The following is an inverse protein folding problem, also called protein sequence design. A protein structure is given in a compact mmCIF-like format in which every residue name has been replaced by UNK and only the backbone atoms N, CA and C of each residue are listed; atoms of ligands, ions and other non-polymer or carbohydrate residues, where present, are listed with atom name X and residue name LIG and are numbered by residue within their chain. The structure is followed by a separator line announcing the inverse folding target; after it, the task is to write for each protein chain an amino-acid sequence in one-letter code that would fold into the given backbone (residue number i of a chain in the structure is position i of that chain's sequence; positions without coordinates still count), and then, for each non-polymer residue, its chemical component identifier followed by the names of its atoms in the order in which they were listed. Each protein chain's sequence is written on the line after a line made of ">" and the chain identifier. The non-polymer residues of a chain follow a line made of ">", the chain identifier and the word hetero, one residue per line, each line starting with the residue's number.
data_IF_720867022863
#
_entry.id   IF_720867022863
#
_cell.length_a   1.000
_cell.length_b   1.000
_cell.length_c   1.000
_cell.angle_alpha   90.00
_cell.angle_beta   90.00
_cell.angle_gamma   90.00
#
_symmetry.space_group_name_H-M   'P 1'
#
loop_
_entity.id
_entity.type
_entity.pdbx_description
1 polymer ?
#
# COMPACT_ATOMS: atom_id res chain seq x y z
N UNK A 1 -28.09 6.23 -14.94
CA UNK A 1 -27.07 6.70 -14.02
C UNK A 1 -26.75 5.23 -13.14
N UNK A 2 -25.47 4.97 -13.82
CA UNK A 2 -24.13 3.91 -13.17
C UNK A 2 -23.39 3.48 -14.07
N UNK A 3 -22.46 4.28 -14.60
CA UNK A 3 -21.37 3.76 -15.79
C UNK A 3 -19.72 4.93 -15.21
N UNK A 4 -19.60 4.87 -14.12
CA UNK A 4 -18.36 5.53 -13.19
C UNK A 4 -17.68 4.84 -12.38
N UNK A 5 -17.39 2.77 -12.39
CA UNK A 5 -16.99 2.89 -11.06
C UNK A 5 -16.05 1.58 -12.23
N UNK A 6 -16.93 0.76 -13.02
CA UNK A 6 -16.72 -0.28 -14.39
C UNK A 6 -15.23 0.33 -14.83
N UNK A 7 -15.39 1.59 -15.37
CA UNK A 7 -14.33 1.76 -16.65
C UNK A 7 -13.33 2.37 -15.89
N UNK A 8 -12.96 2.33 -14.49
CA UNK A 8 -11.56 3.09 -13.60
C UNK A 8 -10.75 1.67 -13.67
N UNK A 9 -11.83 -0.07 -12.98
CA UNK A 9 -11.12 -0.81 -13.39
C UNK A 9 -10.54 -1.19 -14.68
N UNK A 10 -10.84 -1.04 -15.36
CA UNK A 10 -10.21 -1.32 -17.20
C UNK A 10 -8.99 -0.39 -17.83
N UNK A 11 -8.94 0.57 -17.12
CA UNK A 11 -7.46 1.58 -17.80
C UNK A 11 -6.13 0.84 -16.66
N UNK A 12 -6.70 0.45 -15.38
CA UNK A 12 -5.33 -0.12 -15.02
C UNK A 12 -5.22 -1.24 -15.29
N UNK A 13 -6.45 -2.48 -15.70
CA UNK A 13 -6.13 -3.44 -16.21
C UNK A 13 -5.75 -3.60 -17.47
N UNK A 14 -6.39 -2.36 -18.97
CA UNK A 14 -5.48 -2.64 -20.00
C UNK A 14 -3.94 -1.51 -19.76
N UNK A 15 -3.13 -1.19 -18.87
CA UNK A 15 -1.88 -0.71 -18.45
C UNK A 15 -1.10 -1.86 -18.47
N UNK A 16 -1.77 -2.75 -17.18
CA UNK A 16 -1.05 -3.93 -17.16
C UNK A 16 -1.03 -5.39 -18.40
N UNK A 17 -2.06 -5.33 -19.45
CA UNK A 17 -2.07 -6.00 -20.24
C UNK A 17 -0.74 -5.43 -21.84
N UNK A 18 -0.60 -3.78 -21.62
CA UNK A 18 -0.11 -3.86 -22.59
C UNK A 18 1.78 -4.02 -21.91
N UNK A 19 1.54 -4.65 -20.78
CA UNK A 19 3.08 -4.71 -20.49
C UNK A 19 4.34 -3.56 -19.94
N UNK A 20 3.69 -2.48 -19.27
CA UNK A 20 3.91 -1.19 -19.42
C UNK A 20 4.41 -1.36 -17.85
N UNK A 21 3.57 -2.07 -16.90
CA UNK A 21 3.80 -2.30 -15.43
C UNK A 21 3.79 -3.53 -15.33
N UNK A 22 4.65 -4.22 -14.50
CA UNK A 22 4.71 -5.69 -13.93
C UNK A 22 3.62 -6.21 -12.92
N UNK A 23 3.45 -4.67 -11.91
CA UNK A 23 2.23 -4.70 -10.96
C UNK A 23 1.51 -3.55 -10.99
N UNK A 24 0.22 -3.87 -10.92
CA UNK A 24 -0.52 -2.44 -10.85
C UNK A 24 -0.99 -1.86 -9.41
N UNK A 25 0.55 -1.23 -9.29
CA UNK A 25 0.44 -0.37 -7.95
C UNK A 25 0.23 1.25 -8.07
N UNK A 26 -0.18 1.26 -10.01
CA UNK A 26 -0.27 2.71 -10.22
C UNK A 26 -1.41 3.52 -9.45
N UNK A 27 -1.90 3.87 -8.81
CA UNK A 27 -2.84 4.28 -8.35
C UNK A 27 -3.31 5.86 -8.85
N UNK A 28 -3.55 5.54 -10.54
CA UNK A 28 -4.57 6.65 -11.15
C UNK A 28 -5.42 7.17 -10.80
N UNK A 29 -6.45 6.42 -10.62
CA UNK A 29 -7.87 6.64 -9.72
C UNK A 29 -7.86 7.60 -8.86
N UNK A 30 -6.64 8.16 -7.99
CA UNK A 30 -7.11 8.80 -7.09
C UNK A 30 -6.63 9.85 -7.90
N UNK A 31 -5.53 10.51 -8.40
CA UNK A 31 -5.73 11.59 -9.01
C UNK A 31 -6.95 12.12 -10.19
N UNK A 32 -7.63 11.11 -10.52
CA UNK A 32 -8.76 11.38 -11.69
C UNK A 32 -10.34 11.50 -10.05
N UNK A 33 -10.10 10.95 -8.94
CA UNK A 33 -11.41 11.33 -8.20
C UNK A 33 -10.49 13.13 -7.58
N UNK A 34 -9.39 13.07 -7.48
CA UNK A 34 -8.81 14.83 -7.38
C UNK A 34 -9.14 15.81 -8.32
N UNK A 35 -8.98 15.11 -9.35
CA UNK A 35 -9.46 16.30 -10.48
C UNK A 35 -10.48 16.09 -11.73
N UNK A 36 -11.82 15.62 -10.81
CA UNK A 36 -12.47 14.93 -11.11
C UNK A 36 -13.50 15.91 -12.59
N UNK A 37 -13.75 16.98 -11.86
CA UNK A 37 -13.98 18.32 -12.64
C UNK A 37 -13.43 18.10 -13.88
N UNK A 38 -12.15 18.72 -13.83
CA UNK A 38 -11.07 18.78 -15.00
C UNK A 38 -11.40 17.48 -15.73
N UNK A 39 -11.43 16.16 -14.98
CA UNK A 39 -11.85 14.70 -16.13
C UNK A 39 -13.16 14.79 -17.24
N UNK A 40 -14.49 15.23 -16.08
CA UNK A 40 -15.14 15.68 -17.20
C UNK A 40 -15.39 16.46 -18.10
N UNK A 41 -14.86 17.91 -17.89
CA UNK A 41 -14.72 18.58 -18.59
C UNK A 41 -13.68 18.04 -20.08
N UNK A 42 -12.79 17.63 -19.51
CA UNK A 42 -11.81 16.96 -21.05
C UNK A 42 -12.69 15.90 -21.73
N UNK A 43 -13.53 14.90 -21.47
CA UNK A 43 -13.94 14.07 -21.56
C UNK A 43 -15.29 14.31 -22.82
N UNK A 44 -15.80 15.17 -22.15
CA UNK A 44 -16.72 16.02 -22.81
C UNK A 44 -16.65 16.28 -24.26
N UNK A 45 -15.10 17.44 -23.87
CA UNK A 45 -14.54 17.69 -24.97
C UNK A 45 -13.98 17.04 -26.21
N UNK A 46 -13.29 16.08 -25.81
CA UNK A 46 -13.25 14.74 -26.63
C UNK A 46 -14.48 14.29 -27.75
N UNK A 47 -15.54 13.89 -26.97
CA UNK A 47 -16.61 13.43 -27.46
C UNK A 47 -17.36 14.39 -28.40
N UNK A 48 -17.34 15.98 -28.35
CA UNK A 48 -17.93 17.16 -29.05
C UNK A 48 -16.98 17.35 -30.32
N UNK A 49 -15.99 17.62 -29.94
CA UNK A 49 -14.20 17.78 -31.03
C UNK A 49 -13.52 17.27 -31.21
N UNK A 50 -13.79 15.99 -31.03
CA UNK A 50 -12.81 15.05 -31.47
C UNK A 50 -11.07 15.36 -31.02
N UNK A 51 -10.77 16.15 -30.00
CA UNK A 51 -9.63 16.90 -29.52
C UNK A 51 -9.11 16.34 -28.58
N UNK A 52 -8.45 14.37 -29.21
CA UNK A 52 -8.09 14.12 -28.02
C UNK A 52 -6.39 14.69 -27.41
N UNK A 53 -5.85 15.67 -27.70
CA UNK A 53 -4.37 15.93 -27.50
C UNK A 53 -4.67 16.83 -26.00
N UNK A 54 -5.40 17.47 -25.49
CA UNK A 54 -5.75 17.91 -24.17
C UNK A 54 -6.02 16.48 -23.06
N UNK A 55 -6.98 15.79 -23.53
CA UNK A 55 -7.21 14.65 -22.38
C UNK A 55 -6.19 13.69 -22.34
N UNK A 56 -5.57 13.48 -23.48
CA UNK A 56 -3.49 12.62 -23.60
C UNK A 56 -2.62 13.21 -22.82
N UNK A 57 -2.74 14.52 -22.60
CA UNK A 57 -2.03 15.24 -21.89
C UNK A 57 -2.14 15.02 -19.85
N UNK A 58 -3.92 15.31 -19.94
CA UNK A 58 -4.11 15.23 -18.66
C UNK A 58 -3.84 13.63 -18.32
N UNK A 59 -3.78 12.44 -19.11
CA UNK A 59 -3.91 11.03 -18.43
C UNK A 59 -2.64 10.81 -18.08
N UNK A 60 -1.47 11.49 -18.96
CA UNK A 60 0.25 11.84 -19.04
C UNK A 60 0.75 11.98 -17.73
N UNK A 61 0.12 13.47 -17.37
CA UNK A 61 0.43 14.35 -15.69
C UNK A 61 -0.49 13.37 -14.71
N UNK A 62 -1.17 12.63 -14.86
CA UNK A 62 -1.74 11.73 -13.83
C UNK A 62 -0.75 10.65 -13.44
N UNK A 63 -0.37 10.19 -14.75
CA UNK A 63 0.43 8.69 -14.48
C UNK A 63 1.99 9.29 -14.09
N UNK A 64 2.23 10.60 -14.71
CA UNK A 64 3.65 10.95 -13.95
C UNK A 64 3.24 11.23 -12.34
N UNK A 65 2.56 11.93 -11.44
CA UNK A 65 2.27 12.19 -10.39
C UNK A 65 1.94 10.84 -9.80
N UNK A 66 0.95 9.98 -10.22
CA UNK A 66 0.95 8.76 -9.51
C UNK A 66 2.05 7.88 -9.72
N UNK A 67 2.64 8.05 -10.24
CA UNK A 67 4.17 7.44 -10.17
C UNK A 67 5.46 8.11 -9.15
N UNK A 68 5.49 9.38 -9.06
CA UNK A 68 6.32 9.94 -8.51
C UNK A 68 6.10 10.03 -6.70
N UNK A 69 4.58 9.77 -6.38
CA UNK A 69 3.63 9.30 -5.48
C UNK A 69 4.21 7.91 -5.30
N UNK A 70 4.11 6.83 -6.21
CA UNK A 70 4.66 5.46 -5.59
C UNK A 70 6.14 5.61 -5.79
N UNK A 71 6.68 6.59 -6.05
CA UNK A 71 8.26 6.09 -5.84
C UNK A 71 8.38 6.62 -3.98
N UNK A 72 7.47 8.08 -3.79
CA UNK A 72 7.82 8.34 -2.59
C UNK A 72 7.33 7.26 -1.55
N UNK A 73 6.19 6.48 -1.63
CA UNK A 73 5.26 5.40 -0.96
C UNK A 73 6.62 4.44 -0.61
N UNK A 74 7.16 3.95 -1.62
CA UNK A 74 8.14 2.27 -1.31
C UNK A 74 9.45 3.65 -0.73
N UNK A 75 9.85 4.44 -0.47
CA UNK A 75 11.23 5.25 0.02
C UNK A 75 10.48 5.03 1.51
N UNK A 76 9.12 5.42 1.91
CA UNK A 76 8.95 6.04 2.88
C UNK A 76 9.03 4.13 3.71
N UNK A 77 8.45 3.19 3.34
CA UNK A 77 8.26 2.32 3.45
C UNK A 77 9.39 1.31 3.51
N UNK A 78 10.33 1.69 2.73
CA UNK A 78 11.80 1.00 2.75
C UNK A 78 12.84 1.64 4.03
N UNK A 79 12.55 3.23 4.54
CA UNK A 79 12.91 3.54 5.37
C UNK A 79 12.52 3.01 6.85
N UNK A 80 11.16 3.07 6.88
CA UNK A 80 10.70 2.55 7.88
C UNK A 80 11.18 0.99 8.03
N UNK A 81 10.91 0.01 7.23
CA UNK A 81 11.87 -0.93 7.28
C UNK A 81 13.55 -1.17 7.60
N UNK A 82 14.27 -0.31 7.34
CA UNK A 82 15.65 -0.12 7.86
C UNK A 82 15.46 0.30 9.12
N UNK A 83 14.86 1.22 9.87
CA UNK A 83 14.71 1.45 10.77
C UNK A 83 14.43 0.38 11.95
N UNK A 84 13.00 -0.29 11.68
CA UNK A 84 12.45 -1.42 12.63
C UNK A 84 13.67 -2.97 12.54
N UNK A 85 14.35 -2.87 11.41
CA UNK A 85 15.57 -4.09 11.54
C UNK A 85 16.86 -3.20 12.16
N UNK A 86 17.29 -2.11 12.10
CA UNK A 86 17.82 -1.77 13.17
C UNK A 86 17.92 -1.74 14.40
N UNK A 87 16.41 -1.34 14.73
CA UNK A 87 16.29 -1.94 16.63
C UNK A 87 15.84 -3.07 16.61
N UNK A 88 15.86 -4.10 16.03
CA UNK A 88 15.50 -5.65 16.10
C UNK A 88 16.63 -6.37 16.21
N UNK A 89 18.03 -6.07 15.32
CA UNK A 89 19.28 -6.49 15.59
C UNK A 89 19.95 -6.34 16.58
N UNK A 90 19.60 -5.25 17.37
CA UNK A 90 19.90 -5.19 19.13
C UNK A 90 19.12 -6.05 20.19
N UNK A 91 18.28 -6.95 19.14
CA UNK A 91 17.20 -7.65 20.16
C UNK A 91 18.20 -9.32 19.93
N UNK A 92 17.24 -10.37 20.96
CA UNK A 92 17.61 -11.65 20.80
C UNK A 92 16.20 -12.29 19.45
N UNK A 93 16.05 -11.46 18.28
CA UNK A 93 15.21 -11.54 17.25
C UNK A 93 16.20 -12.59 16.51
N UNK A 94 16.88 -13.73 15.55
CA UNK A 94 17.51 -13.99 14.96
C UNK A 94 16.90 -14.67 13.97
N UNK A 95 15.46 -14.55 13.65
CA UNK A 95 14.97 -15.31 12.40
C UNK A 95 14.67 -14.62 11.34
N UNK A 96 15.03 -15.25 10.26
CA UNK A 96 15.29 -15.00 8.67
C UNK A 96 14.10 -14.81 8.39
N UNK A 97 13.90 -13.75 7.47
CA UNK A 97 12.36 -13.48 7.14
C UNK A 97 11.20 -12.96 8.28
N UNK A 98 11.16 -12.70 9.65
CA UNK A 98 10.39 -12.28 10.32
C UNK A 98 10.01 -10.91 10.00
N UNK A 99 11.31 -9.66 9.40
CA UNK A 99 10.92 -8.74 9.00
C UNK A 99 10.13 -8.40 8.00
N UNK A 100 10.30 -9.69 6.98
CA UNK A 100 9.71 -9.56 5.58
C UNK A 100 8.42 -10.13 5.64
N UNK A 101 7.73 -10.40 7.18
CA UNK A 101 6.96 -11.46 7.43
C UNK A 101 5.47 -10.50 7.90
N UNK A 102 6.61 -9.16 8.89
CA UNK A 102 6.07 -8.03 9.18
C UNK A 102 5.51 -6.44 8.72
N UNK A 103 6.23 -6.91 7.58
CA UNK A 103 5.92 -5.82 6.54
C UNK A 103 5.05 -6.19 5.67
N UNK A 104 5.43 -7.77 4.84
CA UNK A 104 4.07 -8.14 4.18
C UNK A 104 2.43 -7.61 4.70
N UNK A 105 2.38 -7.84 5.97
CA UNK A 105 1.32 -7.72 6.29
C UNK A 105 1.00 -6.76 7.24
N UNK A 106 0.12 -4.99 7.52
CA UNK A 106 0.30 -4.15 8.21
C UNK A 106 -0.09 -4.47 9.40
N UNK A 107 -1.05 -5.59 9.37
CA UNK A 107 -1.75 -6.60 10.51
C UNK A 107 -1.40 -7.84 11.12
N UNK A 108 -0.79 -8.34 11.72
CA UNK A 108 -0.54 -9.71 12.04
C UNK A 108 -0.85 -10.86 13.66
N UNK A 109 -1.10 -12.04 13.28
CA UNK A 109 -1.82 -13.02 14.15
C UNK A 109 -0.70 -13.78 14.99
N UNK A 110 -0.45 -14.07 16.00
CA UNK A 110 0.49 -15.05 16.36
C UNK A 110 0.40 -16.21 15.35
N UNK A 111 -0.51 -16.71 15.20
CA UNK A 111 -0.69 -17.94 14.17
C UNK A 111 -0.39 -17.76 13.14
N UNK A 112 -0.18 -16.91 12.46
CA UNK A 112 0.31 -16.05 10.75
C UNK A 112 1.92 -16.15 10.91
N UNK A 113 2.24 -15.58 11.89
CA UNK A 113 3.44 -15.65 12.08
C UNK A 113 4.37 -16.77 12.54
N UNK A 114 3.18 -17.56 13.30
CA UNK A 114 3.90 -19.22 13.47
C UNK A 114 3.88 -19.75 12.20
N UNK A 115 3.20 -20.21 11.63
CA UNK A 115 2.86 -20.44 10.83
C UNK A 115 3.78 -20.38 8.88
N UNK A 116 3.86 -18.94 8.94
CA UNK A 116 4.62 -18.28 7.41
C UNK A 116 6.03 -18.45 8.11
N UNK A 117 6.59 -18.48 9.41
CA UNK A 117 7.98 -18.70 9.65
C UNK A 117 8.55 -19.80 10.05
N UNK A 118 7.83 -21.08 10.17
CA UNK A 118 7.80 -22.52 10.63
C UNK A 118 8.28 -22.87 12.27
N UNK A 119 7.55 -21.27 13.05
CA UNK A 119 8.54 -21.58 14.20
C UNK A 119 6.81 -21.58 15.20
N UNK A 120 7.26 -22.33 16.45
CA UNK A 120 6.75 -22.61 17.62
C UNK A 120 5.51 -21.17 17.79
N UNK A 121 3.95 -21.22 18.36
CA UNK A 121 3.33 -20.46 18.69
C UNK A 121 4.13 -19.21 20.03
N UNK A 122 4.43 -20.27 20.86
CA UNK A 122 5.56 -19.62 22.16
C UNK A 122 6.72 -18.29 21.68
N UNK A 123 7.34 -19.39 20.64
CA UNK A 123 8.28 -18.40 19.72
C UNK A 123 7.61 -16.83 18.97
N UNK A 124 6.49 -17.31 18.32
CA UNK A 124 5.91 -16.04 17.08
C UNK A 124 5.12 -14.99 18.63
N UNK A 125 4.63 -15.56 19.81
CA UNK A 125 4.07 -14.98 20.70
C UNK A 125 5.48 -13.92 21.09
N UNK A 126 6.32 -14.75 21.69
CA UNK A 126 7.60 -13.70 22.28
C UNK A 126 7.98 -12.79 21.37
N UNK A 127 8.32 -13.16 20.44
CA UNK A 127 8.80 -12.31 18.84
C UNK A 127 7.67 -11.02 19.29
N UNK A 128 6.74 -11.15 18.79
CA UNK A 128 5.34 -9.95 18.62
C UNK A 128 5.23 -9.34 19.54
N UNK A 129 5.91 -9.47 21.48
CA UNK A 129 5.62 -8.99 22.41
C UNK A 129 6.99 -8.13 22.56
N UNK A 130 7.71 -8.83 22.11
CA UNK A 130 9.03 -7.74 21.60
C UNK A 130 8.82 -6.62 21.25
N UNK A 131 8.25 -6.86 20.21
CA UNK A 131 8.40 -5.68 19.28
C UNK A 131 7.07 -4.89 19.89
N UNK A 132 5.99 -5.31 20.21
CA UNK A 132 5.10 -4.51 20.65
C UNK A 132 5.74 -3.66 22.03
N UNK A 133 6.57 -4.29 22.79
CA UNK A 133 7.59 -3.87 23.72
C UNK A 133 8.26 -2.43 23.28
N UNK A 134 9.04 -2.53 22.38
CA UNK A 134 9.40 -1.73 21.25
C UNK A 134 9.11 -0.74 20.51
N UNK A 135 7.54 -0.65 20.60
CA UNK A 135 6.78 0.02 19.91
C UNK A 135 6.71 0.59 18.49
N UNK A 136 7.01 -1.05 17.96
CA UNK A 136 7.16 -1.10 16.88
C UNK A 136 5.37 -1.80 16.26
N UNK A 137 4.91 -2.40 16.94
CA UNK A 137 3.86 -3.29 17.14
C UNK A 137 2.81 -2.50 18.08
N UNK A 138 1.78 -2.50 17.94
CA UNK A 138 0.52 -2.50 19.09
C UNK A 138 -0.66 -3.26 18.97
N UNK A 139 -0.88 -4.25 20.24
CA UNK A 139 -1.92 -5.55 20.44
C UNK A 139 -3.28 -4.95 20.08
N UNK A 140 -3.87 -4.99 19.31
CA UNK A 140 -5.31 -4.09 19.34
C UNK A 140 -6.13 -5.87 19.44
N UNK A 141 -6.95 -5.75 20.64
CA UNK A 141 -7.93 -7.06 20.84
C UNK A 141 -9.23 -6.68 19.85
N UNK A 142 -9.89 -7.91 19.38
CA UNK A 142 -11.09 -7.61 18.29
C UNK A 142 -11.95 -8.91 18.78
N UNK A 143 -13.00 -9.40 19.85
CA UNK A 143 -13.50 -9.75 20.35
C UNK A 143 -12.74 -10.65 20.96
N UNK A 144 -12.78 -12.41 20.62
CA UNK A 144 -11.68 -13.07 20.87
C UNK A 144 -9.79 -13.14 20.57
N UNK A 145 -9.71 -12.60 19.25
CA UNK A 145 -8.47 -12.69 18.31
C UNK A 145 -7.25 -10.89 19.19
N UNK A 146 -7.02 -11.53 19.48
CA UNK A 146 -5.80 -10.33 19.11
C UNK A 146 -5.00 -10.60 17.77
N UNK A 147 -5.01 -9.10 17.36
CA UNK A 147 -4.18 -8.68 16.43
C UNK A 147 -2.68 -7.72 16.86
N UNK A 148 -1.83 -7.74 16.16
CA UNK A 148 -0.79 -7.24 16.37
C UNK A 148 -0.31 -6.19 14.74
N UNK A 149 -0.61 -4.56 15.23
CA UNK A 149 -0.95 -3.84 14.05
C UNK A 149 1.10 -3.16 14.12
N UNK A 150 1.36 -3.25 12.66
CA UNK A 150 2.16 -2.25 12.66
C UNK A 150 2.35 -0.73 12.65
N UNK A 151 2.54 -0.15 13.39
CA UNK A 151 2.44 1.43 13.44
C UNK A 151 2.99 1.98 12.69
N UNK A 152 3.85 2.17 12.30
CA UNK A 152 5.03 2.90 11.31
C UNK A 152 4.31 2.59 9.91
N UNK A 153 3.86 1.30 9.42
CA UNK A 153 2.96 0.94 8.32
C UNK A 153 1.55 1.52 8.50
N UNK A 154 1.45 0.68 9.66
CA UNK A 154 -0.17 1.76 9.42
C UNK A 154 -0.33 3.37 9.20
N UNK A 155 0.21 4.14 10.07
CA UNK A 155 0.66 5.38 9.97
C UNK A 155 0.65 6.12 8.30
N UNK A 156 2.20 5.35 7.81
CA UNK A 156 1.97 5.27 6.17
C UNK A 156 0.92 5.14 5.17
N UNK A 157 0.01 4.64 5.48
CA UNK A 157 -1.22 3.91 4.80
C UNK A 157 -2.41 4.98 4.80
N UNK A 158 -2.66 5.43 6.34
CA UNK A 158 -3.74 5.90 7.01
C UNK A 158 -3.55 7.48 6.00
N UNK A 159 -2.14 7.96 6.36
CA UNK A 159 -2.60 9.26 5.54
C UNK A 159 -2.80 9.76 4.22
N UNK A 160 -2.80 8.49 3.38
CA UNK A 160 -3.19 8.88 2.30
C UNK A 160 -4.63 8.22 1.81
N UNK A 161 -5.33 7.39 2.62
CA UNK A 161 -6.76 6.93 2.62
C UNK A 161 -7.70 8.18 3.13
N UNK A 162 -7.06 9.62 3.35
CA UNK A 162 -8.04 10.77 3.45
C UNK A 162 -7.52 12.34 2.18
N UNK A 163 -6.39 11.59 1.59
CA UNK A 163 -5.77 12.33 0.44
C UNK A 163 -6.31 12.46 -1.37
#
# INVERSE_FOLDING_TARGET
>A
MAMGDDGRILNVLYLTHQGLLDLPILYLSAYIIKTKDRYYTLLAQVSQSGDFKEWVAYILEGIAKSAEATIHRVQKIKKAMEVCQNILQKQAIHHEGFMDQLFYHPYTKIKSVAEGLGITRQTASKYLKICENLGILRCVSLGHHKYFVNIRLFELFRRELIC
#
